data_IF_612857158465
#
_entry.id   IF_612857158465
#
_cell.length_a   1.000
_cell.length_b   1.000
_cell.length_c   1.000
_cell.angle_alpha   90.00
_cell.angle_beta   90.00
_cell.angle_gamma   90.00
#
_symmetry.space_group_name_H-M   'P 1'
#
loop_
_entity.id
_entity.type
_entity.pdbx_description
1 polymer ?
#
# COMPACT_ATOMS: atom_id res chain seq x y z
N UNK A 1 -3.12 5.96 -18.15
CA UNK A 1 -3.07 7.58 -16.74
C UNK A 1 -3.76 7.27 -15.39
N UNK A 2 -3.31 6.20 -14.95
CA UNK A 2 -3.93 5.87 -13.86
C UNK A 2 -4.48 7.05 -13.13
N UNK A 3 -5.65 7.43 -12.49
CA UNK A 3 -5.68 8.80 -11.29
C UNK A 3 -5.54 8.38 -10.22
N UNK A 4 -5.03 9.33 -8.98
CA UNK A 4 -4.74 9.33 -7.76
C UNK A 4 -5.97 8.35 -7.18
N UNK A 5 -7.72 8.58 -7.44
CA UNK A 5 -7.90 8.14 -7.04
C UNK A 5 -8.20 6.62 -7.21
N UNK A 6 -8.06 5.96 -8.72
CA UNK A 6 -7.86 4.35 -9.01
C UNK A 6 -6.81 3.87 -8.31
N UNK A 7 -5.26 4.32 -7.93
CA UNK A 7 -4.42 3.89 -6.88
C UNK A 7 -4.88 4.07 -5.67
N UNK A 8 -5.45 4.33 -5.06
CA UNK A 8 -6.19 4.55 -3.60
C UNK A 8 -7.59 3.33 -3.66
N UNK A 9 -8.14 3.37 -4.42
CA UNK A 9 -9.26 2.15 -4.67
C UNK A 9 -8.37 1.04 -5.07
N UNK A 10 -7.21 0.81 -5.72
CA UNK A 10 -6.70 -0.68 -5.99
C UNK A 10 -5.50 -0.89 -4.79
N UNK A 11 -4.81 -0.02 -4.11
CA UNK A 11 -3.66 -0.31 -3.30
C UNK A 11 -4.82 -0.71 -1.73
N UNK A 12 -5.75 0.13 -2.02
CA UNK A 12 -7.03 -0.52 -0.95
C UNK A 12 -7.25 -1.83 -0.91
N UNK A 13 -8.03 -2.01 -2.26
CA UNK A 13 -8.60 -3.77 -2.25
C UNK A 13 -7.25 -4.43 -2.25
N UNK A 14 -5.61 -4.44 -2.64
CA UNK A 14 -4.91 -4.99 -2.22
C UNK A 14 -3.96 -5.44 -0.82
N UNK A 15 -4.12 -4.45 0.18
CA UNK A 15 -3.78 -4.16 1.41
C UNK A 15 -5.37 -4.99 1.91
N UNK A 16 -6.60 -4.55 1.67
CA UNK A 16 -7.97 -5.85 2.19
C UNK A 16 -7.73 -6.90 1.97
N UNK A 17 -7.15 -7.37 1.09
CA UNK A 17 -7.40 -8.89 0.66
C UNK A 17 -5.60 -9.61 1.31
N UNK A 18 -4.78 -9.02 1.54
CA UNK A 18 -3.72 -9.56 2.46
C UNK A 18 -4.19 -9.43 3.99
N UNK A 19 -4.26 -8.17 4.53
CA UNK A 19 -5.19 -8.39 5.74
C UNK A 19 -6.71 -8.85 6.03
N UNK A 20 -6.97 -9.48 5.10
CA UNK A 20 -8.37 -9.52 5.05
C UNK A 20 -9.38 -9.12 5.58
N UNK A 21 -9.09 -7.78 6.01
CA UNK A 21 -9.96 -6.40 6.60
C UNK A 21 -10.54 -5.48 5.80
N UNK A 22 -11.73 -5.04 6.12
CA UNK A 22 -11.63 -3.36 5.39
C UNK A 22 -10.79 -2.41 5.95
N UNK A 23 -9.93 -1.83 4.99
CA UNK A 23 -9.74 -0.78 4.92
C UNK A 23 -9.69 0.78 4.51
N UNK A 24 -9.78 1.72 4.93
CA UNK A 24 -9.96 2.55 4.21
C UNK A 24 -8.54 3.81 4.05
N UNK A 25 -8.83 4.57 2.92
CA UNK A 25 -7.27 5.05 2.77
C UNK A 25 -6.84 5.93 3.42
N UNK A 26 -7.35 6.21 4.56
CA UNK A 26 -7.03 7.26 5.63
C UNK A 26 -6.65 6.17 7.20
N UNK A 27 -6.94 4.83 6.64
CA UNK A 27 -6.55 3.85 8.08
C UNK A 27 -5.36 3.72 8.46
N UNK A 28 -4.48 4.40 9.64
CA UNK A 28 -3.67 3.97 10.05
C UNK A 28 -3.28 2.36 10.10
N UNK A 29 -2.56 2.23 8.86
CA UNK A 29 -2.57 0.43 9.28
C UNK A 29 -1.08 -0.19 10.20
N UNK A 30 -0.23 0.38 10.38
CA UNK A 30 0.37 0.29 11.42
C UNK A 30 0.14 0.31 12.39
N UNK A 31 -0.89 1.69 13.07
CA UNK A 31 -1.09 1.71 13.96
C UNK A 31 -2.49 1.14 15.36
N UNK A 32 -2.84 0.40 13.50
CA UNK A 32 -3.66 -0.41 14.55
C UNK A 32 -3.51 -1.67 14.46
N UNK A 33 -2.11 -2.21 13.98
CA UNK A 33 -1.57 -3.30 14.30
C UNK A 33 -2.46 -4.55 12.71
N UNK A 34 -3.18 -3.82 11.36
CA UNK A 34 -3.63 -4.41 10.47
C UNK A 34 -2.26 -5.03 9.81
N UNK A 35 -1.15 -4.19 9.75
CA UNK A 35 -0.03 -5.05 8.77
C UNK A 35 0.72 -4.71 9.94
N UNK A 36 1.30 -6.23 9.67
CA UNK A 36 2.54 -6.93 10.35
C UNK A 36 4.04 -6.82 9.57
N UNK A 37 4.90 -7.02 9.95
CA UNK A 37 5.99 -6.78 9.23
C UNK A 37 6.27 -7.62 8.00
N UNK A 38 5.35 -9.34 8.47
CA UNK A 38 4.99 -9.69 7.10
C UNK A 38 3.68 -9.29 5.84
N UNK A 39 2.68 -9.17 6.81
CA UNK A 39 2.12 -8.32 5.25
C UNK A 39 2.73 -7.64 4.68
N UNK A 40 3.44 -6.32 5.12
CA UNK A 40 3.86 -5.42 4.84
C UNK A 40 5.09 -5.63 3.51
N UNK A 41 5.58 -6.44 3.61
CA UNK A 41 6.29 -7.54 2.68
C UNK A 41 5.13 -7.76 1.55
N UNK A 42 4.69 -8.40 2.06
CA UNK A 42 3.86 -8.71 0.91
C UNK A 42 2.51 -7.80 -0.08
N UNK A 43 2.49 -6.55 1.01
CA UNK A 43 2.00 -5.33 -0.29
C UNK A 43 2.87 -5.15 -0.97
N UNK A 44 4.18 -4.79 -0.47
CA UNK A 44 5.27 -3.98 -1.37
C UNK A 44 5.87 -4.54 -2.78
N UNK A 45 5.56 -6.16 -2.33
CA UNK A 45 5.52 -7.29 -3.54
C UNK A 45 4.49 -7.23 -4.02
N UNK A 46 3.19 -7.58 -3.97
CA UNK A 46 2.24 -7.18 -4.64
C UNK A 46 2.13 -5.75 -5.58
N UNK A 47 2.28 -4.98 -4.79
CA UNK A 47 2.16 -3.38 -5.57
C UNK A 47 3.38 -3.41 -6.37
N UNK A 48 4.51 -3.72 -6.32
CA UNK A 48 5.89 -4.02 -7.45
C UNK A 48 5.80 -4.92 -8.10
N UNK A 49 4.71 -6.15 -8.13
CA UNK A 49 4.24 -6.92 -9.06
C UNK A 49 3.30 -6.13 -10.24
N UNK A 50 1.95 -5.57 -9.54
CA UNK A 50 1.08 -5.02 -10.49
C UNK A 50 1.60 -3.47 -11.00
N UNK A 51 2.37 -2.73 -10.73
CA UNK A 51 2.48 -1.05 -11.02
C UNK A 51 4.37 -1.31 -11.45
N UNK A 52 5.35 -2.40 -11.07
CA UNK A 52 6.60 -2.26 -11.28
C UNK A 52 7.17 -1.13 -10.28
N UNK A 53 6.70 -0.97 -9.11
CA UNK A 53 7.05 0.30 -7.75
C UNK A 53 7.66 -0.55 -6.94
N UNK A 54 9.10 -0.37 -6.99
CA UNK A 54 9.88 -1.06 -5.79
C UNK A 54 10.11 -0.01 -4.50
N UNK A 55 9.37 -0.47 -3.16
CA UNK A 55 9.71 -0.08 -2.29
C UNK A 55 10.45 -0.48 -1.18
N UNK A 56 12.08 0.16 -0.96
CA UNK A 56 12.72 -0.46 -0.20
C UNK A 56 12.24 -0.79 1.82
N UNK A 57 12.63 -1.89 2.03
CA UNK A 57 12.19 -2.58 3.69
C UNK A 57 12.38 -1.02 5.07
N UNK A 58 13.43 -0.29 4.89
CA UNK A 58 13.18 0.56 5.48
C UNK A 58 12.47 1.88 5.19
N UNK A 59 11.81 2.07 3.97
CA UNK A 59 10.79 2.85 3.88
C UNK A 59 8.99 2.25 3.95
N UNK A 60 9.09 0.85 3.86
CA UNK A 60 8.04 -0.12 3.85
C UNK A 60 6.98 1.01 5.24
N UNK A 61 8.10 0.38 6.07
CA UNK A 61 7.03 1.32 7.41
C UNK A 61 6.76 2.53 7.82
N UNK A 62 7.12 3.84 6.77
CA UNK A 62 7.11 4.97 6.55
C UNK A 62 5.91 4.98 5.87
N UNK A 63 5.81 4.03 4.40
CA UNK A 63 5.07 4.57 3.29
C UNK A 63 3.53 3.60 3.70
N UNK A 64 3.52 2.73 4.00
CA UNK A 64 2.54 1.85 4.58
C UNK A 64 1.87 2.16 6.22
N UNK A 65 2.03 3.44 6.46
CA UNK A 65 1.28 3.92 7.44
C UNK A 65 -0.10 4.30 7.08
N UNK A 66 -0.19 4.43 5.60
CA UNK A 66 -1.83 4.74 5.38
C UNK A 66 -1.87 4.12 3.86
N UNK A 67 -2.95 3.42 3.35
CA UNK A 67 -2.98 3.17 1.79
C UNK A 67 -2.92 5.26 1.19
N UNK A 68 -3.19 5.95 1.58
CA UNK A 68 -3.08 6.97 1.06
C UNK A 68 -1.74 7.19 1.07
N UNK A 69 -0.77 7.23 1.34
CA UNK A 69 0.60 7.45 1.22
C UNK A 69 1.19 6.40 0.61
N UNK A 70 0.83 5.17 0.79
CA UNK A 70 1.52 3.94 -0.82
C UNK A 70 0.95 4.50 -1.48
N UNK A 71 -0.26 4.98 -2.09
CA UNK A 71 -0.83 4.91 -2.94
C UNK A 71 -0.21 6.54 -3.95
N UNK A 72 0.17 7.48 -3.08
CA UNK A 72 0.77 8.45 -3.09
C UNK A 72 2.08 8.41 -3.90
N UNK A 73 3.10 7.12 -3.39
CA UNK A 73 4.19 6.89 -3.62
C UNK A 73 4.73 6.03 -4.88
N UNK A 74 3.40 4.97 -5.09
CA UNK A 74 3.00 4.36 -6.41
C UNK A 74 2.69 5.63 -7.35
N UNK A 75 1.51 6.40 -7.05
CA UNK A 75 1.82 7.35 -8.15
C UNK A 75 2.69 8.28 -8.71
N UNK A 76 3.93 8.28 -7.98
CA UNK A 76 4.80 9.06 -8.23
C UNK A 76 6.14 8.25 -8.84
N UNK A 77 6.26 7.05 -8.30
CA UNK A 77 6.85 5.95 -9.14
C UNK A 77 6.46 5.12 -10.37
N UNK A 78 4.69 5.02 -10.69
CA UNK A 78 4.62 4.56 -11.96
C UNK A 78 4.10 5.35 -12.78
N UNK A 79 4.87 5.50 -14.22
CA UNK A 79 5.28 6.34 -15.26
C UNK A 79 4.09 5.63 -16.54
#
# INVERSE_FOLDING_TARGET
MHTEQELHTKIGEIVESIVMKKVTPDTQLIATGLVDSLAAVDITLAVESEYGCSIPAPEIAEHLQSVRTLAGYVAAHTS
#
